data_IF_772038012724
#
_entry.id   IF_772038012724
#
_cell.length_a   1.000
_cell.length_b   1.000
_cell.length_c   1.000
_cell.angle_alpha   90.00
_cell.angle_beta   90.00
_cell.angle_gamma   90.00
#
_symmetry.space_group_name_H-M   'P 1'
#
loop_
_entity.id
_entity.type
_entity.pdbx_description
1 polymer ?
#
# COMPACT_ATOMS: atom_id res chain seq x y z
N UNK A 1 -5.74 16.18 9.94
CA UNK A 1 -5.89 15.08 9.60
C UNK A 1 -5.46 14.21 8.32
N UNK A 2 -4.40 12.97 8.87
CA UNK A 2 -3.61 12.27 8.06
C UNK A 2 -4.37 11.20 7.03
N UNK A 3 -4.48 11.96 5.82
CA UNK A 3 -5.37 10.46 4.98
C UNK A 3 -4.46 9.53 4.27
N UNK A 4 -4.99 8.19 4.45
CA UNK A 4 -4.02 7.27 4.08
C UNK A 4 -4.53 6.64 2.26
N UNK A 5 -3.33 6.21 1.72
CA UNK A 5 -3.52 5.74 0.41
C UNK A 5 -3.20 4.53 -0.04
N UNK A 6 -3.62 3.91 -0.56
CA UNK A 6 -3.42 2.56 -1.16
C UNK A 6 -3.01 2.48 -2.53
N UNK A 7 -1.81 1.55 -2.09
CA UNK A 7 -1.10 1.76 -3.52
C UNK A 7 -1.02 0.06 -4.41
N UNK A 8 -1.21 -0.43 -5.23
CA UNK A 8 -1.45 -1.37 -5.85
C UNK A 8 -0.15 -1.29 -6.69
N UNK A 9 0.43 -3.23 -6.32
CA UNK A 9 1.26 -3.64 -7.43
C UNK A 9 0.89 -4.21 -8.71
N UNK A 10 1.13 -3.79 -9.96
CA UNK A 10 1.54 -5.11 -10.80
C UNK A 10 2.35 -5.59 -11.06
N UNK A 11 2.75 -6.11 -11.65
CA UNK A 11 4.55 -6.46 -12.56
C UNK A 11 4.91 -5.44 -12.98
N UNK A 12 4.23 -4.64 -13.56
CA UNK A 12 4.70 -3.02 -14.54
C UNK A 12 3.73 -1.99 -14.05
N UNK A 13 2.70 -1.99 -13.40
CA UNK A 13 2.22 -1.16 -13.35
C UNK A 13 1.71 -0.65 -11.50
N UNK A 14 1.22 0.35 -11.22
CA UNK A 14 0.85 0.86 -10.02
C UNK A 14 -0.44 1.57 -10.07
N UNK A 15 -1.56 0.95 -9.06
CA UNK A 15 -2.61 1.94 -9.08
C UNK A 15 -2.59 2.65 -7.66
N UNK A 16 -3.42 3.75 -7.32
CA UNK A 16 -4.03 4.42 -6.24
C UNK A 16 -4.95 4.64 -5.80
N UNK A 17 -5.86 4.34 -4.54
CA UNK A 17 -6.67 4.44 -4.12
C UNK A 17 -6.33 5.78 -2.91
N UNK A 18 -7.47 6.35 -3.01
CA UNK A 18 -6.74 7.42 -1.84
C UNK A 18 -8.22 8.08 -1.22
N UNK A 19 -8.08 8.21 -0.05
CA UNK A 19 -9.09 9.12 1.28
C UNK A 19 -9.34 8.30 1.77
N UNK A 20 -8.81 7.64 2.22
CA UNK A 20 -9.05 6.51 3.84
C UNK A 20 -8.69 7.47 5.36
N UNK A 21 -9.58 7.31 6.00
CA UNK A 21 -9.11 7.82 7.14
C UNK A 21 -8.55 6.98 8.11
N UNK A 22 -8.00 6.05 7.76
CA UNK A 22 -7.11 5.29 8.69
C UNK A 22 -6.07 4.56 7.80
N UNK A 23 -4.67 3.95 8.43
CA UNK A 23 -4.47 3.14 8.07
C UNK A 23 -4.94 1.74 7.76
N UNK A 24 -5.57 1.42 8.67
CA UNK A 24 -6.60 0.11 8.73
C UNK A 24 -7.26 0.05 7.52
N UNK A 25 -8.07 1.02 7.21
CA UNK A 25 -9.05 1.26 5.91
C UNK A 25 -8.63 0.98 4.81
N UNK A 26 -7.40 1.62 4.73
CA UNK A 26 -6.42 1.40 3.37
C UNK A 26 -6.18 -0.21 3.22
N UNK A 27 -5.92 -0.89 4.49
CA UNK A 27 -5.44 -1.98 4.88
C UNK A 27 -6.35 -2.92 4.03
N UNK A 28 -7.66 -2.68 4.55
CA UNK A 28 -9.17 -3.63 4.55
C UNK A 28 -9.10 -3.53 2.95
N UNK A 29 -8.64 -2.36 2.40
CA UNK A 29 -9.17 -2.23 0.76
C UNK A 29 -7.62 -3.03 0.13
N UNK A 30 -6.87 -2.94 0.50
CA UNK A 30 -5.56 -3.56 0.25
C UNK A 30 -5.91 -4.98 0.19
N UNK A 31 -6.09 -5.65 1.07
CA UNK A 31 -6.67 -6.90 0.93
C UNK A 31 -7.74 -7.56 0.31
N UNK A 32 -9.23 -6.31 0.25
CA UNK A 32 -9.63 -6.59 -0.96
C UNK A 32 -9.28 -7.23 -2.33
N UNK A 33 -8.43 -6.23 -2.70
CA UNK A 33 -7.63 -6.00 -4.36
C UNK A 33 -6.96 -7.34 -4.41
N UNK A 34 -6.08 -7.51 -3.23
CA UNK A 34 -5.20 -8.56 -3.73
C UNK A 34 -5.42 -10.09 -4.32
N UNK A 35 -6.91 -9.98 -4.09
CA UNK A 35 -7.01 -11.55 -4.91
C UNK A 35 -7.11 -11.35 -6.27
N UNK A 36 -7.52 -10.42 -6.97
CA UNK A 36 -7.44 -9.90 -7.75
C UNK A 36 -6.35 -10.46 -9.15
N UNK A 37 -6.65 -10.77 -9.80
CA UNK A 37 -5.84 -11.42 -10.96
C UNK A 37 -4.66 -9.76 -11.74
N UNK A 38 -3.39 -10.14 -11.49
CA UNK A 38 -2.53 -9.32 -12.07
C UNK A 38 -2.19 -8.78 -10.37
N UNK A 39 -2.62 -8.56 -9.33
CA UNK A 39 -2.01 -7.94 -8.39
C UNK A 39 -0.97 -8.72 -7.77
N UNK A 40 0.27 -8.12 -7.18
CA UNK A 40 0.87 -8.53 -6.53
C UNK A 40 1.02 -8.40 -5.50
N UNK A 41 1.06 -6.89 -5.09
CA UNK A 41 0.68 -6.67 -3.71
C UNK A 41 0.13 -4.97 -3.07
N UNK A 42 0.50 -4.46 -2.29
CA UNK A 42 -0.20 -3.35 -2.11
C UNK A 42 0.12 -2.76 -0.78
N UNK A 43 0.32 -1.53 -0.75
CA UNK A 43 1.66 -0.89 -0.04
C UNK A 43 0.24 0.57 0.72
N UNK A 44 0.41 0.33 2.09
CA UNK A 44 -0.29 1.40 2.51
C UNK A 44 0.26 2.92 3.01
N UNK A 45 0.26 4.20 2.63
CA UNK A 45 1.36 4.79 2.94
C UNK A 45 0.45 6.25 3.19
N UNK A 46 0.79 7.12 4.49
CA UNK A 46 0.38 8.25 4.86
C UNK A 46 0.67 9.31 3.95
N UNK A 47 -0.37 10.30 3.46
CA UNK A 47 -0.64 11.34 2.35
C UNK A 47 0.19 12.09 3.38
N UNK A 48 1.28 12.97 2.57
CA UNK A 48 1.94 14.07 3.13
C UNK A 48 1.23 15.36 2.24
N UNK A 49 1.69 16.74 2.45
CA UNK A 49 1.40 17.91 2.13
C UNK A 49 2.11 18.23 0.92
N UNK A 50 3.25 16.85 -0.19
CA UNK A 50 3.61 17.05 -1.10
C UNK A 50 3.53 15.58 -1.81
N UNK A 51 2.56 14.86 -1.14
CA UNK A 51 1.60 14.03 -2.02
C UNK A 51 2.53 12.42 -1.24
N UNK A 52 2.73 11.41 -1.92
CA UNK A 52 3.51 10.38 -1.11
C UNK A 52 4.32 9.38 -1.99
N UNK A 53 5.47 9.45 -1.30
CA UNK A 53 6.58 8.58 -1.60
C UNK A 53 7.19 7.23 -0.71
N UNK A 54 7.06 5.96 -2.32
CA UNK A 54 7.29 4.59 -1.20
C UNK A 54 9.01 4.38 -1.89
N UNK A 55 9.21 4.35 -0.54
CA UNK A 55 11.42 4.05 -0.92
C UNK A 55 11.30 2.33 -0.69
N UNK A 56 10.24 2.14 -1.71
CA UNK A 56 10.44 0.56 -1.52
C UNK A 56 11.14 -0.10 -2.66
N UNK A 57 11.92 -0.82 -2.96
CA UNK A 57 12.70 -1.34 -4.40
C UNK A 57 11.76 -2.47 -4.32
N UNK A 58 10.87 -2.25 -5.20
CA UNK A 58 9.69 -3.47 -6.06
C UNK A 58 10.55 -4.15 -6.47
N UNK A 59 12.14 -4.66 -6.62
CA UNK A 59 12.46 -5.62 -6.82
C UNK A 59 12.72 -6.64 -5.68
N UNK A 60 12.62 -6.33 -4.57
CA UNK A 60 12.75 -6.97 -3.07
C UNK A 60 11.23 -7.23 -3.07
N UNK A 61 10.04 -7.80 -3.87
CA UNK A 61 8.90 -7.80 -3.40
C UNK A 61 8.99 -9.09 -4.68
N UNK A 62 8.74 -10.49 -4.16
CA UNK A 62 8.57 -11.50 -5.12
C UNK A 62 7.07 -12.19 -4.64
N UNK A 63 5.82 -11.76 -4.68
CA UNK A 63 5.03 -12.25 -4.76
C UNK A 63 3.67 -11.88 -3.98
N UNK A 64 3.04 -11.68 -3.57
CA UNK A 64 1.82 -11.31 -2.35
C UNK A 64 2.34 -10.52 -1.30
N UNK A 65 2.49 -9.30 -1.51
CA UNK A 65 2.91 -8.76 -0.02
C UNK A 65 2.56 -7.44 0.00
N UNK A 66 2.07 -7.26 1.21
CA UNK A 66 1.58 -6.26 1.64
C UNK A 66 2.81 -5.47 2.80
N UNK A 67 2.62 -3.65 2.30
CA UNK A 67 2.94 -3.08 3.31
C UNK A 67 2.14 -2.44 3.83
N UNK A 68 2.30 -1.88 5.12
CA UNK A 68 1.63 -1.37 5.97
C UNK A 68 2.34 0.17 6.65
N UNK A 69 2.15 1.28 6.83
CA UNK A 69 2.06 2.24 7.49
C UNK A 69 1.21 2.56 8.32
N UNK A 70 1.65 1.88 9.69
CA UNK A 70 1.32 2.52 10.59
C UNK A 70 0.60 3.80 10.41
N UNK A 71 -0.09 4.04 12.39
CA UNK A 71 -0.93 5.37 12.59
C UNK A 71 0.74 5.95 12.75
N UNK A 72 1.34 5.49 13.60
CA UNK A 72 3.18 6.09 13.96
C UNK A 72 3.79 6.25 12.88
N UNK A 73 3.50 6.00 11.64
CA UNK A 73 4.50 6.13 10.37
C UNK A 73 5.46 5.04 10.27
N UNK A 74 5.49 3.54 11.05
CA UNK A 74 6.24 2.95 10.90
C UNK A 74 5.76 2.01 9.89
N UNK A 75 6.53 1.52 9.00
CA UNK A 75 6.30 0.50 7.92
C UNK A 75 6.53 -0.90 8.57
N UNK A 76 5.91 -1.92 8.01
CA UNK A 76 5.89 -3.29 8.09
C UNK A 76 6.02 -3.97 6.78
N UNK A 77 6.45 -4.89 6.27
CA UNK A 77 6.38 -5.65 5.25
C UNK A 77 5.44 -7.21 5.53
N UNK A 78 4.37 -7.59 5.16
CA UNK A 78 3.96 -9.16 5.71
C UNK A 78 3.55 -9.84 4.21
N UNK A 79 4.51 -11.04 4.28
CA UNK A 79 3.86 -11.73 3.33
C UNK A 79 2.97 -12.42 3.33
N UNK A 80 2.66 -12.90 2.47
CA UNK A 80 0.96 -13.37 1.91
C UNK A 80 1.94 -14.96 2.52
#
# INVERSE_FOLDING_TARGET
MKDFICAYFGKDWTITARGFGSAKDAEKHGLFMMPTAGVFGFAVIAESDNGWQLNLDRSMLSGKEKVVQDDLNNFKIICA
#
